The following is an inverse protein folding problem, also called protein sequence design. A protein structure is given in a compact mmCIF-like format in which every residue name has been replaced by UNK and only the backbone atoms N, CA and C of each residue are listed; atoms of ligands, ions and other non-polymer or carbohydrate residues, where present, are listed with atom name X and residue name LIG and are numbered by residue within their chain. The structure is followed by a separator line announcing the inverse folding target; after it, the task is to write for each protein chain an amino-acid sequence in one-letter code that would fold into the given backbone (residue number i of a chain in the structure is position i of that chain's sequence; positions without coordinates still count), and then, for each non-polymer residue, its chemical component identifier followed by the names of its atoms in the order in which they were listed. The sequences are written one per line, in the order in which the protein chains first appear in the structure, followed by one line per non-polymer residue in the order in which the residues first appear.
data_IF_274368867037
#
_entry.id   IF_274368867037
#
_cell.length_a   1.000
_cell.length_b   1.000
_cell.length_c   1.000
_cell.angle_alpha   90.00
_cell.angle_beta   90.00
_cell.angle_gamma   90.00
#
_symmetry.space_group_name_H-M   'P 1'
#
loop_
_entity.id
_entity.type
_entity.pdbx_description
1 polymer ?
#
# COMPACT_ATOMS: atom_id res chain seq x y z
N UNK A 1 -2.75 -11.80 -36.80
CA UNK A 1 -1.92 -11.98 -35.36
C UNK A 1 -1.59 -10.40 -35.37
N UNK A 2 -2.68 -9.95 -34.08
CA UNK A 2 -3.02 -8.41 -33.19
C UNK A 2 -1.83 -8.23 -32.50
N UNK A 3 -0.76 -7.98 -32.12
CA UNK A 3 0.06 -7.28 -30.98
C UNK A 3 -0.53 -6.55 -30.39
N UNK A 4 -1.29 -7.00 -29.10
CA UNK A 4 -1.74 -6.43 -27.82
C UNK A 4 -0.62 -5.73 -27.25
N UNK A 5 -0.32 -5.14 -27.49
CA UNK A 5 0.54 -4.03 -26.52
C UNK A 5 -0.29 -3.40 -25.32
N UNK A 6 -0.07 -4.12 -24.25
CA UNK A 6 -0.36 -4.12 -22.84
C UNK A 6 0.39 -2.75 -22.99
N UNK A 7 -0.21 -1.42 -23.18
CA UNK A 7 -0.33 -0.76 -22.52
C UNK A 7 -1.09 -0.54 -21.39
N UNK A 8 -0.70 -1.22 -20.13
CA UNK A 8 -0.79 -0.64 -19.21
C UNK A 8 -0.02 0.91 -18.93
N UNK A 9 -1.17 1.84 -19.18
CA UNK A 9 -1.17 3.18 -19.12
C UNK A 9 -1.17 3.28 -17.87
N UNK A 10 -0.23 4.60 -16.96
CA UNK A 10 0.24 4.04 -15.67
C UNK A 10 -1.11 4.48 -15.14
N UNK A 11 -1.66 3.56 -14.63
CA UNK A 11 -2.79 4.08 -13.00
C UNK A 11 -2.22 4.64 -12.05
N UNK A 12 -2.32 6.14 -11.90
CA UNK A 12 -2.06 6.47 -10.98
C UNK A 12 -2.87 6.10 -9.45
N UNK A 13 -2.44 5.15 -9.07
CA UNK A 13 -2.97 4.80 -8.05
C UNK A 13 -2.26 4.27 -6.82
N UNK A 14 -3.17 5.46 -5.94
CA UNK A 14 -2.88 6.09 -4.85
C UNK A 14 -2.55 5.01 -2.82
N UNK A 15 -1.64 4.36 -3.10
CA UNK A 15 -2.01 3.24 -1.75
C UNK A 15 -0.62 3.84 -0.45
N UNK A 16 -0.17 5.14 -0.73
CA UNK A 16 1.04 5.24 0.57
C UNK A 16 0.66 6.24 1.46
N UNK A 17 0.06 5.94 2.73
CA UNK A 17 0.15 6.18 4.27
C UNK A 17 -0.33 4.73 5.00
N UNK A 18 0.15 4.01 5.25
CA UNK A 18 -0.52 3.44 6.71
C UNK A 18 0.18 3.69 8.19
N UNK A 19 -1.03 3.51 8.53
CA UNK A 19 -1.10 3.98 9.97
C UNK A 19 0.25 3.10 11.02
N UNK A 20 0.70 3.30 12.09
CA UNK A 20 -0.15 3.67 13.42
C UNK A 20 1.26 4.43 14.22
N UNK A 21 0.24 5.25 15.23
CA UNK A 21 0.68 5.58 16.58
C UNK A 21 1.14 4.48 17.69
N UNK A 22 1.60 3.38 17.65
CA UNK A 22 2.28 2.82 19.14
C UNK A 22 4.01 2.36 18.85
N UNK A 23 5.01 2.87 20.25
CA UNK A 23 5.72 2.06 20.22
C UNK A 23 7.12 2.59 19.45
N UNK A 24 7.80 3.53 20.30
CA UNK A 24 9.57 3.86 19.07
C UNK A 24 10.43 2.78 19.46
N UNK A 25 10.49 1.44 18.79
CA UNK A 25 11.46 1.17 17.87
C UNK A 25 11.50 1.38 16.50
N UNK A 26 11.86 2.40 16.27
CA UNK A 26 12.03 2.94 14.69
C UNK A 26 12.72 1.96 13.99
N UNK A 27 11.70 1.22 13.37
CA UNK A 27 12.56 0.74 12.32
C UNK A 27 12.55 1.30 11.09
N UNK A 28 13.68 1.36 10.52
CA UNK A 28 14.24 2.39 9.67
C UNK A 28 13.56 2.21 8.52
N UNK A 29 13.07 3.20 7.65
CA UNK A 29 12.45 3.50 6.84
C UNK A 29 12.47 2.13 5.11
N UNK A 30 14.03 1.86 5.21
CA UNK A 30 14.54 0.90 4.32
C UNK A 30 14.41 -0.19 4.69
N UNK A 31 14.01 -0.06 6.03
CA UNK A 31 13.77 -1.94 6.48
C UNK A 31 12.14 -2.19 5.84
N UNK A 32 11.42 -1.24 5.68
CA UNK A 32 9.98 -1.44 5.00
C UNK A 32 9.75 -1.91 3.46
N UNK A 33 8.70 -2.72 3.77
CA UNK A 33 8.74 -3.07 2.48
C UNK A 33 7.14 -3.11 1.93
N UNK A 34 6.37 -2.60 0.72
CA UNK A 34 4.88 -2.58 0.40
C UNK A 34 4.24 -2.59 -0.16
N UNK A 35 3.76 -3.91 0.21
CA UNK A 35 2.97 -4.29 -1.51
C UNK A 35 1.41 -3.26 -1.67
N UNK A 36 1.49 -2.86 -3.12
CA UNK A 36 0.35 -2.10 -3.21
C UNK A 36 -0.37 -2.76 -3.94
N UNK A 37 -1.84 -3.27 -3.78
CA UNK A 37 -2.49 -4.10 -4.36
C UNK A 37 -4.12 -3.26 -4.90
N UNK A 38 -4.07 -3.31 -6.23
CA UNK A 38 -4.54 -2.26 -7.31
C UNK A 38 -6.38 -3.25 -7.83
N UNK A 39 -7.47 -2.52 -7.40
CA UNK A 39 -8.67 -3.14 -7.13
C UNK A 39 -9.58 -2.28 -7.97
N UNK A 40 -9.97 -2.61 -9.03
CA UNK A 40 -11.62 -2.26 -9.48
C UNK A 40 -12.83 -2.91 -8.67
N UNK A 41 -13.34 -1.89 -8.43
CA UNK A 41 -14.92 -2.26 -7.77
C UNK A 41 -15.64 -1.69 -8.39
N UNK A 42 -16.79 -2.45 -8.71
CA UNK A 42 -18.01 -2.01 -9.64
C UNK A 42 -19.21 -0.96 -8.85
N UNK A 43 -19.53 -0.09 -9.15
CA UNK A 43 -20.40 1.10 -8.52
C UNK A 43 -21.78 -0.02 -7.65
N UNK A 44 -22.15 -1.30 -8.22
CA UNK A 44 -23.04 -1.68 -7.75
C UNK A 44 -22.49 -2.74 -5.97
N UNK A 45 -21.47 -2.74 -6.39
CA UNK A 45 -20.26 -3.45 -5.25
C UNK A 45 -19.75 -2.48 -4.48
N UNK A 46 -19.63 -1.08 -4.96
CA UNK A 46 -19.02 0.23 -4.31
C UNK A 46 -19.44 -0.02 -2.62
N UNK A 47 -20.69 0.19 -2.21
CA UNK A 47 -20.78 0.05 -0.46
C UNK A 47 -20.52 -1.17 0.28
N UNK A 48 -21.32 -2.40 -0.27
CA UNK A 48 -20.17 -3.57 0.11
C UNK A 48 -19.14 -3.92 0.14
N UNK A 49 -18.14 -2.91 -0.67
CA UNK A 49 -16.64 -3.77 -0.42
C UNK A 49 -16.22 -1.96 0.68
N UNK A 50 -16.69 -1.73 0.47
CA UNK A 50 -16.01 -0.90 1.38
C UNK A 50 -16.48 -0.83 3.05
N UNK A 51 -17.54 -1.41 3.13
CA UNK A 51 -17.77 -2.04 4.78
C UNK A 51 -17.48 -2.89 5.13
N UNK A 52 -16.97 -4.38 4.45
CA UNK A 52 -16.51 -5.13 4.63
C UNK A 52 -14.53 -4.70 4.58
N UNK A 53 -14.27 -3.48 3.80
CA UNK A 53 -12.98 -3.30 4.28
C UNK A 53 -13.29 -2.60 6.31
N UNK A 54 -13.81 -1.86 6.48
CA UNK A 54 -13.92 -1.36 7.66
C UNK A 54 -14.17 -2.28 8.82
N UNK A 55 -14.92 -3.06 8.34
CA UNK A 55 -15.52 -4.57 9.56
C UNK A 55 -14.49 -5.50 9.30
N UNK A 56 -14.16 -6.33 8.63
CA UNK A 56 -13.90 -7.92 8.59
C UNK A 56 -12.39 -7.89 7.98
N UNK A 57 -12.22 -6.66 6.73
CA UNK A 57 -10.49 -6.10 6.62
C UNK A 57 -9.46 -5.80 7.37
N UNK A 58 -10.48 -4.27 8.24
CA UNK A 58 -9.74 -4.34 9.79
C UNK A 58 -9.41 -5.19 10.82
N UNK A 59 -10.61 -5.60 10.87
CA UNK A 59 -10.43 -6.12 12.36
C UNK A 59 -9.23 -7.72 11.98
N UNK A 60 -8.96 -8.45 10.67
CA UNK A 60 -8.37 -9.18 10.08
C UNK A 60 -7.08 -8.90 9.81
N UNK A 61 -6.56 -7.90 9.46
CA UNK A 61 -5.28 -7.28 9.68
C UNK A 61 -4.75 -6.89 10.88
N UNK A 62 -5.61 -6.12 11.62
CA UNK A 62 -5.24 -5.97 13.25
C UNK A 62 -4.89 -6.76 13.64
N UNK A 63 -5.35 -8.33 13.64
CA UNK A 63 -5.24 -9.46 14.60
C UNK A 63 -3.39 -9.86 13.86
N UNK A 64 -3.77 -10.29 12.50
CA UNK A 64 -2.52 -10.05 12.12
C UNK A 64 -1.38 -9.79 12.35
N UNK A 65 -1.85 -8.30 12.61
CA UNK A 65 -0.41 -7.10 13.14
C UNK A 65 -0.11 -8.04 14.20
N UNK A 66 -1.04 -8.52 15.59
CA UNK A 66 -0.78 -8.88 16.29
C UNK A 66 -0.24 -10.09 16.73
N UNK A 67 -0.06 -11.10 15.59
CA UNK A 67 0.30 -12.36 15.71
C UNK A 67 1.78 -12.84 16.18
N UNK A 68 2.08 -13.54 16.90
CA UNK A 68 3.78 -13.86 17.22
C UNK A 68 4.36 -13.92 15.87
N UNK A 69 5.82 -13.44 15.20
CA UNK A 69 6.06 -14.14 14.04
C UNK A 69 5.58 -13.08 13.07
N UNK A 70 4.39 -12.56 12.69
CA UNK A 70 3.57 -11.15 11.80
C UNK A 70 5.28 -10.39 12.22
N UNK A 71 5.64 -10.11 10.43
CA UNK A 71 6.57 -8.69 10.17
C UNK A 71 5.07 -7.60 9.55
N UNK A 72 3.82 -8.14 9.58
CA UNK A 72 3.35 -6.96 9.05
C UNK A 72 3.04 -5.54 10.09
N UNK A 73 3.17 -4.73 9.51
CA UNK A 73 3.34 -3.25 10.51
C UNK A 73 2.34 -2.94 9.96
N UNK A 74 1.67 -2.79 9.18
CA UNK A 74 0.68 -1.54 8.72
C UNK A 74 -0.54 -2.15 7.40
N UNK A 75 -1.61 -1.83 7.44
CA UNK A 75 -2.41 -2.30 6.61
C UNK A 75 -3.68 -1.06 6.60
N UNK A 76 -3.65 -0.47 5.46
CA UNK A 76 -4.96 0.21 5.03
C UNK A 76 -5.71 -0.37 3.02
N UNK A 77 -6.47 0.70 3.09
CA UNK A 77 -7.61 0.77 1.63
C UNK A 77 -7.67 2.21 1.96
N UNK A 78 -7.62 2.79 0.40
CA UNK A 78 -8.17 4.01 0.06
C UNK A 78 -9.14 4.04 -1.55
N UNK A 79 -10.01 4.77 -1.40
CA UNK A 79 -10.53 4.94 -2.42
C UNK A 79 -9.93 6.35 -3.35
N UNK A 80 -9.88 5.95 -4.77
CA UNK A 80 -8.92 6.85 -5.75
C UNK A 80 -9.75 7.98 -6.40
N UNK A 81 -9.57 8.56 -5.87
CA UNK A 81 -10.41 9.96 -6.35
C UNK A 81 -10.48 10.62 -7.77
N UNK A 82 -9.41 10.39 -8.33
CA UNK A 82 -8.50 11.26 -9.61
C UNK A 82 -8.16 9.66 -10.50
N UNK A 83 -9.03 9.32 -11.52
CA UNK A 83 -8.45 8.23 -12.31
C UNK A 83 -8.06 8.63 -13.74
N UNK A 84 -7.94 9.86 -14.13
CA UNK A 84 -7.66 9.96 -15.48
C UNK A 84 -9.14 10.03 -16.40
N UNK A 85 -8.67 9.14 -17.58
CA UNK A 85 -10.10 9.28 -18.07
C UNK A 85 -10.57 7.85 -18.37
N UNK A 86 -9.61 6.72 -17.62
CA UNK A 86 -9.64 5.72 -18.53
C UNK A 86 -10.88 4.97 -17.46
N UNK A 87 -11.57 4.25 -18.44
CA UNK A 87 -12.73 2.67 -17.77
C UNK A 87 -12.26 2.32 -16.73
N UNK A 88 -10.79 1.56 -16.89
CA UNK A 88 -10.48 0.32 -16.78
C UNK A 88 -9.38 0.84 -15.42
N UNK A 89 -8.83 1.85 -15.26
CA UNK A 89 -8.34 2.67 -13.93
C UNK A 89 -8.70 2.04 -12.99
N UNK A 90 -7.84 1.42 -11.57
CA UNK A 90 -8.29 0.76 -10.31
C UNK A 90 -9.17 1.93 -9.76
N UNK A 91 -10.48 1.51 -9.28
CA UNK A 91 -10.80 2.38 -8.28
C UNK A 91 -10.58 2.52 -6.94
N UNK A 92 -9.68 1.75 -6.09
CA UNK A 92 -8.89 1.59 -4.91
C UNK A 92 -7.72 0.79 -4.83
N UNK A 93 -7.17 1.05 -3.74
CA UNK A 93 -5.85 0.49 -3.73
C UNK A 93 -5.62 0.39 -2.16
N UNK A 94 -5.13 -1.04 -1.67
CA UNK A 94 -4.53 -1.28 -0.54
C UNK A 94 -3.09 -1.33 -0.32
N UNK A 95 -2.11 -0.92 1.04
CA UNK A 95 -1.11 -0.95 1.06
C UNK A 95 -0.88 -2.10 2.15
N UNK A 96 -0.32 -3.30 2.06
CA UNK A 96 0.31 -3.99 3.35
C UNK A 96 1.57 -3.56 3.52
N UNK A 97 2.45 -3.22 4.40
CA UNK A 97 2.82 -2.43 5.16
C UNK A 97 4.04 -3.66 5.92
N UNK A 98 5.17 -4.30 5.42
CA UNK A 98 5.95 -5.54 6.15
C UNK A 98 7.22 -4.66 6.45
N UNK A 99 7.79 -5.09 7.91
CA UNK A 99 8.71 -5.35 8.45
C UNK A 99 10.20 -6.14 7.85
N UNK A 100 10.66 -5.69 7.11
CA UNK A 100 11.70 -7.34 5.97
C UNK A 100 10.68 -7.34 4.76
N UNK A 101 10.91 -8.19 3.92
CA UNK A 101 10.68 -8.60 2.49
C UNK A 101 9.49 -9.36 2.98
N UNK A 102 8.21 -9.52 2.38
CA UNK A 102 7.39 -10.42 1.82
C UNK A 102 7.70 -11.93 1.33
N UNK A 103 6.36 -12.75 1.48
CA UNK A 103 5.06 -12.47 2.25
C UNK A 103 6.22 -13.10 3.94
N UNK A 104 5.20 -12.29 4.92
CA UNK A 104 5.60 -12.32 6.21
C UNK A 104 5.99 -13.76 6.74
N UNK A 105 6.35 -14.15 7.91
CA UNK A 105 6.78 -14.83 8.62
C UNK A 105 5.58 -16.05 9.48
N UNK A 106 4.42 -15.66 9.29
CA UNK A 106 3.31 -16.08 9.67
C UNK A 106 3.01 -17.27 9.12
N UNK A 107 3.10 -18.80 10.15
CA UNK A 107 2.78 -20.18 9.73
C UNK A 107 1.60 -20.38 9.25
N UNK A 108 1.37 -20.85 7.85
CA UNK A 108 -0.04 -21.07 7.43
C UNK A 108 -1.28 -21.86 8.80
N UNK A 109 -1.03 -22.39 9.37
CA UNK A 109 -2.04 -23.07 10.28
C UNK A 109 -2.96 -21.23 10.88
N UNK A 110 -1.23 -20.83 11.18
CA UNK A 110 -2.14 -19.44 12.12
C UNK A 110 -3.03 -18.83 11.50
N UNK A 111 -2.25 -18.31 9.98
CA UNK A 111 -3.14 -17.61 9.38
C UNK A 111 -4.61 -18.37 8.99
N UNK A 112 -4.83 -19.49 8.73
CA UNK A 112 -5.87 -20.09 8.69
C UNK A 112 -6.84 -20.28 9.90
N UNK A 113 -6.32 -20.31 11.13
CA UNK A 113 -7.29 -19.99 12.19
C UNK A 113 -7.69 -18.84 12.28
N UNK A 114 -6.54 -17.65 11.61
CA UNK A 114 -7.20 -16.08 11.47
C UNK A 114 -8.57 -16.16 11.04
N UNK A 115 -8.68 -16.52 9.62
CA UNK A 115 -9.47 -16.66 8.69
C UNK A 115 -11.03 -17.19 9.51
N UNK A 116 -11.01 -18.12 10.65
CA UNK A 116 -12.06 -18.52 10.54
C UNK A 116 -12.73 -18.15 11.72
N UNK A 117 -11.52 -17.66 12.69
CA UNK A 117 -11.84 -16.46 13.85
C UNK A 117 -12.41 -15.29 13.71
N UNK A 118 -12.31 -14.50 12.26
CA UNK A 118 -12.30 -12.96 12.01
C UNK A 118 -13.58 -13.30 11.55
N UNK A 119 -13.88 -14.00 9.72
CA UNK A 119 -15.01 -13.89 9.12
C UNK A 119 -15.18 -15.29 9.32
N UNK A 120 -15.15 -16.40 9.78
CA UNK A 120 -16.02 -17.41 10.16
C UNK A 120 -15.93 -18.50 8.17
N UNK A 121 -14.68 -17.69 8.16
CA UNK A 121 -14.65 -18.15 6.28
C UNK A 121 -13.35 -19.08 6.20
N UNK A 122 -13.18 -20.37 5.66
CA UNK A 122 -12.38 -20.42 5.80
C UNK A 122 -10.84 -19.68 4.30
N UNK A 123 -9.93 -19.72 4.25
CA UNK A 123 -9.09 -18.72 3.11
C UNK A 123 -9.35 -18.86 1.62
N UNK A 124 -10.17 -20.31 1.18
CA UNK A 124 -10.64 -19.96 -0.34
C UNK A 124 -12.05 -19.03 -0.12
N UNK A 125 -12.86 -19.46 0.52
CA UNK A 125 -13.93 -18.87 1.03
C UNK A 125 -14.21 -17.43 0.99
N UNK A 126 -13.28 -17.16 1.64
CA UNK A 126 -12.67 -15.40 2.20
C UNK A 126 -12.41 -14.65 0.89
N UNK A 127 -11.11 -15.70 -0.08
CA UNK A 127 -10.92 -15.54 -1.31
C UNK A 127 -11.83 -15.07 -1.99
N UNK A 128 -13.10 -16.29 -2.30
CA UNK A 128 -14.06 -15.57 -3.06
C UNK A 128 -14.74 -14.68 -2.66
N UNK A 129 -15.18 -14.78 -1.64
CA UNK A 129 -16.03 -13.53 -1.40
C UNK A 129 -15.43 -11.92 -1.71
N UNK A 130 -14.36 -11.78 -1.35
CA UNK A 130 -12.97 -10.84 -1.84
C UNK A 130 -13.60 -10.34 -3.50
N UNK A 131 -13.07 -11.23 -3.94
CA UNK A 131 -13.73 -11.61 -5.63
C UNK A 131 -14.19 -10.96 -5.80
N UNK A 132 -15.79 -11.57 -5.34
CA UNK A 132 -16.96 -11.49 -5.58
C UNK A 132 -17.89 -9.78 -5.39
N UNK A 133 -16.69 -9.25 -4.91
CA UNK A 133 -16.71 -7.83 -4.36
C UNK A 133 -15.81 -6.70 -5.37
N UNK A 134 -14.68 -7.45 -5.91
CA UNK A 134 -13.73 -6.19 -6.61
C UNK A 134 -12.88 -7.71 -7.47
N UNK A 135 -12.31 -6.93 -8.71
CA UNK A 135 -11.54 -7.29 -9.39
C UNK A 135 -10.05 -7.19 -9.07
N UNK A 136 -9.03 -7.60 -9.08
CA UNK A 136 -7.85 -7.60 -8.62
C UNK A 136 -7.16 -7.32 -9.93
N UNK A 137 -6.30 -5.90 -10.14
CA UNK A 137 -5.78 -5.62 -11.51
C UNK A 137 -4.11 -6.10 -11.40
N UNK A 138 -3.61 -5.81 -10.20
CA UNK A 138 -2.45 -5.53 -9.91
C UNK A 138 -1.70 -5.78 -8.64
N UNK A 139 -0.27 -5.89 -8.35
CA UNK A 139 -0.14 -6.24 -7.10
C UNK A 139 1.88 -5.35 -7.85
N UNK A 140 2.16 -4.37 -6.96
CA UNK A 140 3.62 -3.95 -6.75
C UNK A 140 4.35 -4.18 -5.74
N UNK A 141 5.64 -3.94 -5.68
CA UNK A 141 6.24 -4.01 -4.29
C UNK A 141 7.23 -2.95 -4.55
N UNK A 142 6.82 -2.14 -3.38
CA UNK A 142 8.16 -0.82 -3.20
C UNK A 142 8.91 -0.85 -1.85
N UNK A 143 10.11 -0.40 -2.16
CA UNK A 143 10.57 -0.07 -0.48
C UNK A 143 11.02 0.75 -0.03
N UNK A 144 10.60 1.47 1.17
CA UNK A 144 10.68 2.81 2.52
C UNK A 144 12.35 3.12 1.75
N UNK A 145 12.12 4.47 1.42
CA UNK A 145 13.63 5.91 1.96
C UNK A 145 13.32 6.42 2.65
N UNK A 146 12.22 7.35 2.98
CA UNK A 146 12.37 8.34 4.09
C UNK A 146 10.96 8.21 4.80
N UNK A 147 10.66 8.38 5.93
CA UNK A 147 9.22 9.29 6.09
C UNK A 147 9.00 9.95 7.37
N UNK A 148 7.94 10.98 7.22
CA UNK A 148 7.85 11.77 8.49
C UNK A 148 6.70 11.70 9.22
N UNK A 149 6.23 11.90 10.17
CA UNK A 149 4.90 12.52 10.58
C UNK A 149 4.67 11.22 11.43
N UNK A 150 3.25 11.26 11.13
CA UNK A 150 1.89 10.20 11.46
C UNK A 150 0.99 9.93 11.30
N UNK A 151 0.07 9.13 11.56
CA UNK A 151 -1.41 8.42 11.80
C UNK A 151 -2.20 9.29 10.62
N UNK A 152 -2.89 8.60 9.59
CA UNK A 152 -3.96 9.06 8.76
C UNK A 152 -5.10 8.71 9.25
N UNK A 153 -6.06 8.99 10.50
CA UNK A 153 -7.53 8.47 10.24
C UNK A 153 -8.64 8.41 9.43
N UNK A 154 -9.53 7.09 9.52
CA UNK A 154 -10.65 7.14 8.36
C UNK A 154 -10.67 8.67 8.03
N UNK A 155 -10.89 8.64 7.14
CA UNK A 155 -11.42 9.87 6.13
C UNK A 155 -10.58 10.41 5.55
N UNK A 156 -9.45 10.14 6.07
CA UNK A 156 -8.06 11.19 5.40
C UNK A 156 -7.79 11.52 3.77
N UNK A 157 -7.07 11.79 3.25
CA UNK A 157 -7.02 12.49 2.26
C UNK A 157 -5.30 12.21 1.54
N UNK A 158 -4.77 11.40 0.68
CA UNK A 158 -3.51 11.92 0.34
C UNK A 158 -3.32 12.42 -1.26
N UNK A 159 -2.05 13.10 -1.23
CA UNK A 159 -1.84 12.95 -2.62
C UNK A 159 -0.53 12.10 -2.82
N UNK A 160 -0.40 11.66 -4.02
CA UNK A 160 0.73 10.57 -4.06
C UNK A 160 0.96 10.70 -5.41
N UNK A 161 2.57 11.30 -5.64
CA UNK A 161 3.67 11.43 -6.50
C UNK A 161 4.22 10.74 -6.94
N UNK A 162 4.75 10.15 -8.57
CA UNK A 162 5.00 9.23 -9.27
C UNK A 162 6.19 9.95 -9.75
N UNK A 163 7.83 9.23 -9.73
CA UNK A 163 8.86 9.69 -10.46
C UNK A 163 9.87 9.04 -11.10
N UNK A 164 10.12 8.71 -12.81
CA UNK A 164 10.65 8.47 -13.19
C UNK A 164 12.01 9.31 -13.39
N UNK A 165 13.42 8.55 -12.76
CA UNK A 165 14.54 9.05 -12.53
C UNK A 165 15.14 8.42 -14.10
N UNK A 166 16.18 9.04 -14.52
CA UNK A 166 17.63 8.83 -14.76
C UNK A 166 17.94 7.42 -13.72
N UNK A 167 18.58 6.68 -14.76
CA UNK A 167 19.40 5.28 -13.90
C UNK A 167 20.42 5.89 -13.13
N UNK A 168 21.39 6.77 -13.14
CA UNK A 168 21.93 7.87 -12.41
C UNK A 168 21.67 8.60 -10.96
N UNK A 169 20.24 8.98 -11.28
CA UNK A 169 20.17 9.78 -10.29
C UNK A 169 19.36 9.27 -9.11
N UNK A 170 19.49 7.64 -9.24
CA UNK A 170 18.38 6.80 -8.10
C UNK A 170 18.86 7.36 -6.74
N UNK A 171 20.48 6.75 -6.56
CA UNK A 171 21.06 6.92 -5.00
C UNK A 171 20.94 8.76 -5.01
N UNK A 172 21.05 9.62 -5.94
CA UNK A 172 21.25 11.19 -5.21
C UNK A 172 20.13 11.27 -4.71
N UNK A 173 18.81 11.07 -5.84
CA UNK A 173 17.48 10.74 -4.93
C UNK A 173 17.07 10.43 -3.17
N UNK A 174 17.42 9.05 -3.35
CA UNK A 174 17.59 8.57 -2.03
C UNK A 174 17.78 9.70 -1.01
N UNK A 175 18.94 10.04 -1.39
CA UNK A 175 20.02 11.01 -0.61
C UNK A 175 19.32 11.91 -0.33
N UNK A 176 18.68 12.56 -1.25
CA UNK A 176 18.07 13.72 -0.98
C UNK A 176 16.68 13.55 -0.15
N UNK A 177 16.12 12.40 -0.30
CA UNK A 177 14.80 12.38 0.15
C UNK A 177 14.71 12.03 1.93
N UNK A 178 15.92 11.59 2.71
CA UNK A 178 16.34 11.00 4.09
C UNK A 178 17.29 12.53 4.57
N UNK A 179 17.60 13.34 3.70
CA UNK A 179 18.61 14.27 4.16
C UNK A 179 18.21 15.58 3.84
N UNK A 180 17.47 16.18 3.19
CA UNK A 180 17.08 16.94 2.90
C UNK A 180 15.26 17.15 3.05
N UNK A 181 14.88 16.52 2.56
CA UNK A 181 12.96 16.17 2.42
C UNK A 181 12.61 15.59 3.98
N UNK A 182 12.73 15.12 4.16
CA UNK A 182 12.36 14.20 6.06
C UNK A 182 12.30 15.27 6.90
N UNK A 183 13.34 16.30 6.76
CA UNK A 183 13.45 17.48 8.12
C UNK A 183 12.47 18.25 7.46
N UNK A 184 12.50 18.34 6.49
CA UNK A 184 11.34 19.67 5.96
C UNK A 184 9.67 19.01 6.33
N UNK A 185 9.62 17.95 6.13
CA UNK A 185 8.49 17.18 6.35
C UNK A 185 8.36 16.81 7.68
N UNK A 186 8.90 16.27 8.31
CA UNK A 186 9.30 16.54 9.80
C UNK A 186 8.49 17.58 10.84
N UNK A 187 9.32 18.13 9.97
CA UNK A 187 8.80 20.28 10.74
C UNK A 187 7.28 20.15 10.43
N UNK A 188 7.04 20.15 9.20
CA UNK A 188 5.33 20.68 8.49
C UNK A 188 4.67 19.23 9.10
N UNK A 189 5.02 18.17 9.60
CA UNK A 189 4.02 17.20 10.23
C UNK A 189 3.94 17.38 11.94
N UNK A 190 5.04 18.33 12.34
CA UNK A 190 5.17 18.30 14.01
C UNK A 190 4.26 20.03 14.14
N UNK A 191 4.11 20.70 12.62
CA UNK A 191 3.26 21.55 12.67
C UNK A 191 2.05 22.08 12.60
N UNK A 192 1.10 20.43 12.40
CA UNK A 192 -0.11 20.04 11.77
C UNK A 192 -0.13 20.27 10.44
N UNK A 193 0.37 20.95 10.14
CA UNK A 193 0.14 21.15 8.58
C UNK A 193 0.18 19.99 7.08
N UNK A 194 0.60 18.76 8.00
CA UNK A 194 0.55 17.37 6.98
C UNK A 194 0.46 16.89 8.10
N UNK A 195 -0.30 15.39 8.03
CA UNK A 195 -0.35 14.42 8.58
C UNK A 195 1.39 13.44 8.52
N UNK A 196 1.35 13.44 7.47
CA UNK A 196 2.20 12.22 7.35
C UNK A 196 2.82 12.52 5.99
N UNK A 197 4.21 11.70 5.64
CA UNK A 197 5.03 11.76 4.23
C UNK A 197 6.25 10.90 4.50
N UNK A 198 6.11 10.20 3.18
CA UNK A 198 7.13 9.08 2.82
C UNK A 198 7.41 9.49 1.45
N UNK A 199 8.66 8.62 0.97
CA UNK A 199 9.06 8.29 0.02
C UNK A 199 9.64 7.19 0.17
N UNK A 200 9.56 6.22 -1.21
CA UNK A 200 9.87 5.01 -1.32
C UNK A 200 10.21 4.63 -3.05
N UNK A 201 11.11 3.57 -2.71
CA UNK A 201 11.54 3.30 -4.47
C UNK A 201 10.91 2.01 -4.89
N UNK A 202 10.66 1.75 -6.12
CA UNK A 202 9.75 0.76 -6.54
C UNK A 202 10.83 -0.46 -6.65
N UNK A 203 10.46 -1.67 -6.80
CA UNK A 203 11.20 -2.98 -6.46
C UNK A 203 10.38 -3.58 -6.98
N UNK A 204 9.03 -3.94 -7.55
CA UNK A 204 9.07 -4.84 -8.92
C UNK A 204 7.32 -4.71 -9.05
N UNK A 205 6.79 -5.19 -10.63
CA UNK A 205 7.98 -5.70 -11.88
C UNK A 205 9.31 -4.90 -11.99
N UNK A 206 10.35 -5.50 -12.11
CA UNK A 206 11.59 -5.06 -12.91
C UNK A 206 11.60 -4.52 -14.13
N UNK A 207 11.94 -3.72 -14.68
CA UNK A 207 12.59 -3.75 -16.13
C UNK A 207 12.53 -2.45 -16.68
N UNK A 208 13.13 -2.51 -18.08
CA UNK A 208 12.98 -0.95 -18.41
C UNK A 208 11.55 -0.32 -18.64
N UNK A 209 10.79 -1.21 -18.67
CA UNK A 209 9.38 -1.00 -18.68
C UNK A 209 8.44 -0.79 -17.62
N UNK A 210 9.27 -0.33 -16.58
CA UNK A 210 8.66 -0.23 -14.90
C UNK A 210 8.23 1.45 -15.27
N UNK A 211 6.96 1.45 -14.78
CA UNK A 211 6.45 2.59 -15.55
C UNK A 211 6.99 3.95 -14.50
N UNK A 212 7.78 3.83 -13.29
CA UNK A 212 7.78 4.51 -12.48
C UNK A 212 9.33 4.03 -11.41
N UNK A 213 9.90 4.87 -10.98
CA UNK A 213 11.35 4.42 -10.02
C UNK A 213 10.97 4.66 -8.27
N UNK A 214 10.10 6.12 -8.62
CA UNK A 214 10.25 6.85 -6.97
C UNK A 214 8.57 6.67 -7.05
N UNK A 215 8.05 7.17 -5.71
CA UNK A 215 6.98 7.18 -5.39
C UNK A 215 6.92 7.84 -4.21
N UNK A 216 6.01 9.11 -3.71
CA UNK A 216 6.41 10.09 -3.00
C UNK A 216 5.44 10.88 -2.35
#
# INVERSE_FOLDING_TARGET
MTNSSLLLTAALASALAANLSFGQDAVKAEDQYVVLSYFKVDQENLAAFEEWSRTNSKKFFTEMMNQAGSNLWGWNVARILYRGPDDDAPTHVAASIYNGPPPGTLEPAALDALYKKITAMDPAEYRKRLNSLRELLGTELVRGIAWAGGSSPEGSYRVVTYSRLEPRRAAAHREAAASTWQPIYAAAAKEGKILAWSSRSYVFPRGMDAPYDILG
#
